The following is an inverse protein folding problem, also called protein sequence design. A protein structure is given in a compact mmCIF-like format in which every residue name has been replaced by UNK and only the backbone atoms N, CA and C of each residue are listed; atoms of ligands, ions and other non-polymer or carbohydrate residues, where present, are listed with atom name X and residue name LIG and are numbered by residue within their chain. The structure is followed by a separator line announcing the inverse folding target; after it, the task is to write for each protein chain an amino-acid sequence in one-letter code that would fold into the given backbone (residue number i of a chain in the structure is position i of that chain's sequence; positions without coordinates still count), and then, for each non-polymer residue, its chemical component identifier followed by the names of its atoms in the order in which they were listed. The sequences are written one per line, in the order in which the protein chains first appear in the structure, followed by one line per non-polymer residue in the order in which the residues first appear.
data_IF_489853590071
#
_entry.id   IF_489853590071
#
_cell.length_a   1.000
_cell.length_b   1.000
_cell.length_c   1.000
_cell.angle_alpha   90.00
_cell.angle_beta   90.00
_cell.angle_gamma   90.00
#
_symmetry.space_group_name_H-M   'P 1'
#
loop_
_entity.id
_entity.type
_entity.pdbx_description
1 polymer ?
#
# COMPACT_ATOMS: atom_id res chain seq x y z
N UNK A 1 -16.13 5.62 21.36
CA UNK A 1 -15.44 5.17 19.82
C UNK A 1 -13.65 5.12 20.51
N UNK A 2 -13.50 3.93 19.96
CA UNK A 2 -11.67 4.11 20.04
C UNK A 2 -11.13 4.37 19.05
N UNK A 3 -10.33 5.15 19.40
CA UNK A 3 -9.58 5.94 18.45
C UNK A 3 -8.26 4.79 17.87
N UNK A 4 -8.44 4.84 16.63
CA UNK A 4 -7.34 3.58 16.28
C UNK A 4 -5.94 4.43 16.12
N UNK A 5 -4.97 4.60 16.42
CA UNK A 5 -3.79 5.18 16.72
C UNK A 5 -3.22 4.49 15.38
N UNK A 6 -2.74 5.08 14.13
CA UNK A 6 -2.46 4.71 13.20
C UNK A 6 -1.16 5.08 12.80
N UNK A 7 -0.11 4.80 14.12
CA UNK A 7 1.53 4.98 13.57
C UNK A 7 2.50 5.06 12.45
N UNK A 8 1.83 4.24 11.26
CA UNK A 8 2.98 4.09 10.33
C UNK A 8 2.43 5.25 9.14
N UNK A 9 3.03 5.78 8.82
CA UNK A 9 2.47 6.53 7.18
C UNK A 9 3.78 6.36 6.52
N UNK A 10 2.75 5.45 4.64
CA UNK A 10 3.97 4.88 3.97
C UNK A 10 3.01 5.81 2.95
N UNK A 11 4.21 6.87 2.31
CA UNK A 11 3.55 7.85 1.06
C UNK A 11 3.65 6.90 -0.21
N UNK A 12 2.78 7.50 -1.25
CA UNK A 12 2.59 7.12 -2.39
C UNK A 12 4.21 7.39 -3.26
N UNK A 13 4.98 6.52 -4.00
CA UNK A 13 5.66 6.28 -4.50
C UNK A 13 6.31 7.18 -5.81
N UNK A 14 4.71 7.30 -6.67
CA UNK A 14 5.09 7.91 -7.72
C UNK A 14 4.42 9.18 -7.59
N UNK A 15 4.04 10.11 -6.58
CA UNK A 15 3.24 11.61 -6.73
C UNK A 15 3.30 11.83 -5.23
N UNK A 16 4.09 11.34 -4.20
CA UNK A 16 4.18 11.64 -2.55
C UNK A 16 2.90 12.46 -2.43
N UNK A 17 1.77 11.92 -2.79
CA UNK A 17 0.45 13.20 -1.99
C UNK A 17 -0.79 12.29 -1.61
N UNK A 18 -0.84 11.03 -1.77
CA UNK A 18 -1.45 10.04 -0.77
C UNK A 18 -0.60 9.48 0.28
N UNK A 19 -1.08 8.92 1.67
CA UNK A 19 -0.27 8.20 2.34
C UNK A 19 -1.24 6.75 2.96
N UNK A 20 -0.85 6.16 2.78
CA UNK A 20 -1.15 4.76 3.42
C UNK A 20 -0.80 5.01 5.11
N UNK A 21 -1.94 4.46 5.91
CA UNK A 21 -1.96 4.83 7.15
C UNK A 21 -2.15 3.26 7.75
N UNK A 22 -1.00 2.70 8.65
CA UNK A 22 -0.96 0.92 9.17
C UNK A 22 -0.86 1.47 10.76
N UNK A 23 -1.45 0.09 11.65
CA UNK A 23 -1.59 0.39 13.26
C UNK A 23 -0.29 0.06 13.92
N UNK A 24 0.15 -1.08 12.95
CA UNK A 24 1.34 -1.86 13.49
C UNK A 24 2.26 -2.31 12.04
N UNK A 25 3.56 -2.73 12.25
CA UNK A 25 4.17 -3.56 11.49
C UNK A 25 4.22 -4.80 11.57
N UNK A 26 4.18 -5.54 10.45
CA UNK A 26 3.66 -6.72 10.27
C UNK A 26 4.09 -7.10 9.31
N UNK A 27 4.51 -9.06 8.74
CA UNK A 27 5.88 -9.36 7.60
C UNK A 27 4.14 -9.83 6.25
N UNK A 28 4.03 -8.83 6.08
CA UNK A 28 3.03 -8.69 5.21
C UNK A 28 3.13 -7.23 4.12
N UNK A 29 2.99 -7.55 2.45
CA UNK A 29 3.46 -6.71 1.78
C UNK A 29 1.93 -6.97 0.84
N UNK A 30 1.06 -5.52 0.89
CA UNK A 30 0.21 -4.78 0.09
C UNK A 30 0.09 -4.16 -1.16
N UNK A 31 -1.28 -4.63 -2.10
CA UNK A 31 -0.99 -3.81 -3.05
C UNK A 31 -1.56 -2.49 -3.35
N UNK A 32 -1.62 -1.54 -3.30
CA UNK A 32 -2.34 -0.10 -2.96
C UNK A 32 -2.20 0.21 -4.66
N UNK A 33 -3.87 1.19 -4.56
CA UNK A 33 -3.85 2.08 -5.60
C UNK A 33 -3.77 3.61 -5.34
N UNK A 34 -3.16 4.39 -5.64
CA UNK A 34 -2.69 5.99 -4.81
C UNK A 34 -4.51 6.23 -5.22
N UNK A 35 -5.12 7.17 -4.61
CA UNK A 35 -6.15 7.72 -4.75
C UNK A 35 -5.91 9.08 -5.68
N UNK A 36 -4.94 9.49 -5.39
CA UNK A 36 -4.77 10.67 -6.13
C UNK A 36 -4.29 10.55 -7.97
N UNK A 37 -3.04 9.59 -7.58
CA UNK A 37 -2.12 9.48 -9.70
C UNK A 37 -2.93 8.36 -9.84
N UNK A 38 -4.04 7.24 -9.08
CA UNK A 38 -4.54 6.09 -9.66
C UNK A 38 -3.66 5.49 -10.21
N UNK A 39 -1.84 4.81 -9.76
CA UNK A 39 -1.21 3.92 -10.31
C UNK A 39 -1.36 2.99 -8.89
N UNK A 40 -0.72 2.02 -9.25
CA UNK A 40 -0.61 0.75 -7.93
C UNK A 40 0.96 0.81 -7.67
N UNK A 41 0.65 0.66 -6.54
CA UNK A 41 2.70 0.20 -5.87
C UNK A 41 2.43 -0.53 -4.52
N UNK A 42 3.46 -1.03 -4.19
CA UNK A 42 3.47 -1.84 -3.12
C UNK A 42 3.87 -1.22 -2.16
N UNK A 43 3.27 -1.38 -0.70
CA UNK A 43 3.42 -1.31 0.58
C UNK A 43 4.10 -2.31 1.33
N UNK A 44 5.13 -2.74 1.49
CA UNK A 44 6.08 -3.50 2.87
C UNK A 44 6.05 -2.79 3.91
N UNK A 45 4.72 -3.61 4.65
CA UNK A 45 4.49 -3.12 5.89
C UNK A 45 5.61 -3.64 7.20
N UNK A 46 6.45 -4.64 6.67
CA UNK A 46 7.44 -4.67 7.40
C UNK A 46 9.04 -3.98 7.84
N UNK A 47 8.89 -3.51 6.52
CA UNK A 47 10.13 -2.74 6.12
C UNK A 47 10.01 -1.38 5.99
N UNK A 48 8.82 -1.15 6.10
CA UNK A 48 8.18 0.30 6.06
C UNK A 48 8.69 0.69 4.65
N UNK A 49 8.33 0.07 3.41
CA UNK A 49 9.12 0.63 2.03
C UNK A 49 7.64 0.52 1.09
N UNK A 50 7.53 1.86 0.15
CA UNK A 50 6.99 1.45 -0.63
C UNK A 50 7.76 1.54 -2.23
N UNK A 51 6.68 0.76 -3.03
CA UNK A 51 7.91 0.07 -4.59
C UNK A 51 7.16 0.45 -5.37
N UNK A 52 6.93 1.44 -6.16
CA UNK A 52 6.14 1.30 -7.49
C UNK A 52 6.06 -0.16 -8.12
N UNK A 53 4.75 -0.48 -8.68
CA UNK A 53 3.83 -1.49 -9.20
C UNK A 53 3.32 -1.41 -10.38
N UNK A 54 3.61 -2.23 -11.07
CA UNK A 54 2.18 -2.08 -12.52
C UNK A 54 1.01 -3.07 -11.81
N UNK A 55 0.10 -2.68 -12.34
CA UNK A 55 -1.20 -3.72 -12.43
C UNK A 55 -0.66 -5.43 -13.20
N UNK A 56 -0.78 -6.05 -12.15
CA UNK A 56 -1.04 -7.31 -13.23
C UNK A 56 -2.44 -8.09 -13.05
N UNK A 57 -2.06 -8.56 -14.59
CA UNK A 57 -3.29 -9.06 -14.64
C UNK A 57 -3.40 -10.42 -13.69
N UNK A 58 -4.93 -10.79 -13.01
CA UNK A 58 -5.06 -11.92 -12.22
C UNK A 58 -5.04 -13.02 -13.46
N UNK A 59 -3.46 -14.01 -12.61
CA UNK A 59 -3.63 -15.24 -13.37
C UNK A 59 -5.06 -15.57 -12.82
N UNK A 60 -5.38 -16.28 -14.01
CA UNK A 60 -6.84 -16.69 -13.60
C UNK A 60 -7.13 -17.50 -12.77
N UNK A 61 -8.35 -17.96 -12.17
CA UNK A 61 -8.85 -19.18 -12.33
C UNK A 61 -8.69 -19.99 -13.27
N UNK A 62 -8.17 -21.09 -13.24
CA UNK A 62 -8.32 -21.59 -14.71
C UNK A 62 -9.37 -21.90 -14.54
N UNK A 63 -10.61 -21.44 -15.63
CA UNK A 63 -12.09 -22.01 -15.93
C UNK A 63 -11.73 -23.41 -16.06
#
# INVERSE_FOLDING_TARGET
MKEFQMDIHLSCPWCGGSEILADRRTKATISVQCAKCKKIYKADLDSLKTEKAKAQKRMGRRR
#
